data_IF_467946773320
#
_entry.id   IF_467946773320
#
_cell.length_a   1.000
_cell.length_b   1.000
_cell.length_c   1.000
_cell.angle_alpha   90.00
_cell.angle_beta   90.00
_cell.angle_gamma   90.00
#
_symmetry.space_group_name_H-M   'P 1'
#
loop_
_entity.id
_entity.type
_entity.pdbx_description
1 polymer ?
#
# COMPACT_ATOMS: atom_id res chain seq x y z
N UNK A 1 34.78 0.80 19.99
CA UNK A 1 33.87 0.18 19.32
C UNK A 1 32.17 0.38 19.43
N UNK A 2 32.26 1.90 18.79
CA UNK A 2 31.25 2.46 18.88
C UNK A 2 30.28 2.73 17.54
N UNK A 3 31.73 2.87 16.74
CA UNK A 3 30.95 3.27 15.78
C UNK A 3 30.03 2.61 14.54
N UNK A 4 30.39 0.85 14.98
CA UNK A 4 29.59 -0.26 14.54
C UNK A 4 27.72 0.21 14.87
N UNK A 5 27.74 0.39 16.24
CA UNK A 5 26.26 0.16 16.69
C UNK A 5 25.36 1.23 16.07
N UNK A 6 26.03 2.92 15.94
CA UNK A 6 25.11 3.53 15.32
C UNK A 6 24.61 3.04 13.58
N UNK A 7 25.66 2.61 12.99
CA UNK A 7 25.50 1.94 11.38
C UNK A 7 24.14 0.81 11.60
N UNK A 8 24.07 0.24 12.84
CA UNK A 8 23.00 -0.84 12.78
C UNK A 8 21.97 -0.71 12.65
N UNK A 9 21.90 0.61 14.30
CA UNK A 9 20.85 1.11 14.30
C UNK A 9 20.09 1.65 12.94
N UNK A 10 20.74 2.54 12.11
CA UNK A 10 20.17 2.89 11.57
C UNK A 10 19.45 2.34 10.05
N UNK A 11 19.97 1.40 10.28
CA UNK A 11 19.81 0.14 8.98
C UNK A 11 18.61 -0.54 9.40
N UNK A 12 18.31 -1.10 10.91
CA UNK A 12 17.07 -1.40 11.28
C UNK A 12 16.04 -0.08 11.60
N UNK A 13 16.66 1.32 11.45
CA UNK A 13 15.32 2.22 11.38
C UNK A 13 14.86 1.87 10.22
N UNK A 14 15.58 2.32 9.25
CA UNK A 14 15.28 2.04 7.35
C UNK A 14 14.50 1.06 6.97
N UNK A 15 15.07 -0.03 7.43
CA UNK A 15 14.34 -1.34 7.61
C UNK A 15 12.58 -1.31 7.60
N UNK A 16 12.79 -0.77 9.25
CA UNK A 16 10.90 -0.49 9.10
C UNK A 16 10.51 0.28 8.52
N UNK A 17 11.23 1.53 7.89
CA UNK A 17 10.91 2.37 7.63
C UNK A 17 10.36 1.98 6.13
N UNK A 18 10.90 1.44 5.40
CA UNK A 18 10.65 0.65 4.07
C UNK A 18 9.47 -0.43 4.47
N UNK A 19 9.23 -1.50 5.34
CA UNK A 19 8.46 -1.99 5.66
C UNK A 19 7.07 -0.95 5.88
N UNK A 20 7.18 -0.12 6.65
CA UNK A 20 5.64 0.96 7.02
C UNK A 20 5.58 1.19 5.53
N UNK A 21 6.39 2.16 4.78
CA UNK A 21 6.16 2.52 3.37
C UNK A 21 5.39 1.51 2.42
N UNK A 22 5.79 0.48 2.44
CA UNK A 22 5.48 -0.48 1.59
C UNK A 22 3.95 -1.47 2.12
N UNK A 23 3.77 -0.95 3.21
CA UNK A 23 2.30 -1.37 3.41
C UNK A 23 1.76 -0.79 2.97
N UNK A 24 1.81 0.72 3.66
CA UNK A 24 0.94 2.10 3.25
C UNK A 24 0.84 2.30 1.49
N UNK A 25 1.91 1.86 0.68
CA UNK A 25 1.85 1.57 -0.91
C UNK A 25 0.75 1.09 -1.35
N UNK A 26 0.85 -0.35 -0.32
CA UNK A 26 0.29 -1.58 -1.19
C UNK A 26 -1.34 -0.82 -0.85
N UNK A 27 -1.80 -0.30 0.81
CA UNK A 27 -3.02 0.39 0.49
C UNK A 27 -3.81 1.28 -0.25
N UNK A 28 -2.34 2.34 -0.95
CA UNK A 28 -3.16 3.13 -1.67
C UNK A 28 -2.44 2.89 -3.43
N UNK A 29 -2.04 1.59 -3.58
CA UNK A 29 -2.13 1.37 -5.32
C UNK A 29 -3.16 1.06 -6.06
N UNK A 30 -3.87 2.22 -6.19
CA UNK A 30 -5.33 2.02 -7.05
C UNK A 30 -5.24 0.72 -7.80
N UNK A 31 -6.15 0.03 -7.69
CA UNK A 31 -6.19 -1.24 -8.52
C UNK A 31 -6.69 -1.02 -9.65
N UNK A 32 -5.75 -1.19 -11.06
CA UNK A 32 -6.69 -1.14 -12.41
C UNK A 32 -7.47 -2.21 -12.67
N UNK A 33 -8.53 -1.53 -13.25
CA UNK A 33 -9.80 -1.91 -13.33
C UNK A 33 -10.19 -1.34 -14.73
N UNK A 34 -10.63 -2.54 -15.80
CA UNK A 34 -11.21 -2.31 -16.69
C UNK A 34 -12.82 -2.69 -17.11
N UNK A 35 -13.04 -3.04 -16.11
CA UNK A 35 -14.88 -3.31 -15.73
C UNK A 35 -14.61 -3.26 -14.37
N UNK A 36 -16.00 -2.90 -13.64
CA UNK A 36 -16.53 -2.70 -12.34
C UNK A 36 -16.38 -4.24 -12.23
N UNK A 37 -16.52 -5.22 -12.54
CA UNK A 37 -16.12 -6.43 -11.96
C UNK A 37 -14.69 -6.82 -11.63
N UNK A 38 -13.95 -5.98 -12.41
CA UNK A 38 -12.64 -6.50 -11.80
C UNK A 38 -11.74 -5.30 -10.21
N UNK A 39 -13.05 -5.03 -9.72
CA UNK A 39 -12.96 -4.42 -8.48
C UNK A 39 -13.49 -5.00 -7.49
N UNK A 40 -12.96 -5.79 -6.67
CA UNK A 40 -12.97 -6.91 -5.69
C UNK A 40 -14.45 -6.60 -4.83
N UNK A 41 -15.60 -7.47 -4.87
CA UNK A 41 -16.77 -6.74 -4.30
C UNK A 41 -16.44 -6.93 -2.77
N UNK A 42 -16.03 -5.94 -1.95
CA UNK A 42 -16.43 -6.27 -0.49
C UNK A 42 -17.48 -6.83 -0.20
N UNK A 43 -17.40 -7.39 0.86
CA UNK A 43 -19.04 -8.56 1.70
C UNK A 43 -19.47 -7.26 1.99
N UNK A 44 -19.32 -5.82 2.24
CA UNK A 44 -20.39 -4.77 2.72
C UNK A 44 -20.22 -4.15 1.89
N UNK A 45 -20.83 -2.50 2.01
CA UNK A 45 -21.08 -1.59 1.07
C UNK A 45 -19.89 -0.67 1.30
N UNK A 46 -19.14 -0.30 0.72
CA UNK A 46 -18.57 0.32 -0.14
C UNK A 46 -18.98 0.28 -1.53
N UNK A 47 -19.33 0.52 -2.53
CA UNK A 47 -19.77 0.18 -3.77
C UNK A 47 -18.36 0.63 -4.97
N UNK A 48 -17.71 -0.25 -5.21
CA UNK A 48 -16.27 0.26 -6.08
C UNK A 48 -16.62 0.15 -7.09
N UNK A 49 -16.62 1.28 -7.73
CA UNK A 49 -16.64 1.33 -9.26
C UNK A 49 -15.53 1.56 -9.98
N UNK A 50 -15.62 1.16 -11.08
CA UNK A 50 -13.92 1.72 -12.22
C UNK A 50 -14.68 2.68 -12.68
N UNK A 51 -13.59 4.27 -12.20
CA UNK A 51 -13.45 5.39 -12.32
C UNK A 51 -12.00 5.71 -12.71
N UNK A 52 -12.05 6.27 -14.00
CA UNK A 52 -10.67 6.30 -14.96
C UNK A 52 -9.59 5.31 -14.72
N UNK A 53 -9.82 4.07 -14.89
CA UNK A 53 -9.45 2.72 -14.94
C UNK A 53 -8.93 2.56 -13.73
N UNK A 54 -9.51 3.21 -12.38
CA UNK A 54 -9.00 2.32 -11.05
C UNK A 54 -10.17 2.28 -10.41
N UNK A 55 -10.24 1.50 -9.38
CA UNK A 55 -10.98 1.07 -8.11
C UNK A 55 -11.28 2.57 -7.69
N UNK A 56 -12.23 2.82 -7.46
CA UNK A 56 -12.63 4.30 -6.68
C UNK A 56 -14.08 3.43 -5.77
N UNK A 57 -14.12 4.36 -4.46
CA UNK A 57 -14.86 3.76 -3.78
C UNK A 57 -15.78 5.48 -3.99
N UNK A 58 -17.23 4.68 -4.06
CA UNK A 58 -18.40 5.60 -4.29
C UNK A 58 -19.42 5.51 -3.31
#
# INVERSE_FOLDING_TARGET
MIMRKNMVQILSFVHALILFLSLFLVAKVRTPCVSDDDCLEAFLPPIWKCVHNFCENI
#
